data_IF_944026360906
#
_entry.id   IF_944026360906
#
_cell.length_a   1.000
_cell.length_b   1.000
_cell.length_c   1.000
_cell.angle_alpha   90.00
_cell.angle_beta   90.00
_cell.angle_gamma   90.00
#
_symmetry.space_group_name_H-M   'P 1'
#
loop_
_entity.id
_entity.type
_entity.pdbx_description
1 polymer ?
#
# COMPACT_ATOMS: atom_id res chain seq x y z
N UNK A 1 16.10 -13.41 11.22
CA UNK A 1 16.85 -12.08 11.71
C UNK A 1 15.91 -11.00 11.14
N UNK A 2 16.04 -10.21 11.99
CA UNK A 2 14.96 -8.42 11.55
C UNK A 2 16.22 -7.81 11.93
N UNK A 3 16.22 -6.84 10.90
CA UNK A 3 17.23 -5.64 11.15
C UNK A 3 16.45 -4.27 10.52
N UNK A 4 16.38 -3.58 11.00
CA UNK A 4 16.07 -1.55 10.59
C UNK A 4 16.85 -1.38 9.71
N UNK A 5 16.76 -0.92 8.37
CA UNK A 5 17.56 -0.59 7.55
C UNK A 5 18.40 1.13 7.79
N UNK A 6 17.39 1.52 8.62
CA UNK A 6 18.18 2.81 9.11
C UNK A 6 18.86 2.37 10.26
N UNK A 7 18.87 1.20 10.77
CA UNK A 7 20.11 0.97 11.90
C UNK A 7 20.51 -0.20 11.95
N UNK A 8 21.40 -0.26 10.25
CA UNK A 8 21.14 -2.01 10.39
C UNK A 8 22.80 -2.90 11.23
N UNK A 9 23.17 -2.16 12.36
CA UNK A 9 23.91 -2.40 13.10
C UNK A 9 23.25 -3.20 14.23
N UNK A 10 21.94 -2.45 14.69
CA UNK A 10 21.51 -2.54 16.05
C UNK A 10 20.50 -3.60 15.30
N UNK A 11 20.44 -4.93 16.19
CA UNK A 11 19.47 -6.34 15.63
C UNK A 11 19.43 -6.51 17.21
N UNK A 12 18.08 -6.35 17.25
CA UNK A 12 17.27 -7.04 18.52
C UNK A 12 17.25 -7.97 19.21
N UNK A 13 17.72 -9.33 17.95
CA UNK A 13 17.85 -10.53 18.24
C UNK A 13 19.07 -11.08 18.43
N UNK A 14 20.22 -10.09 18.85
CA UNK A 14 21.51 -10.80 18.64
C UNK A 14 22.14 -9.37 19.50
N UNK A 15 21.75 -9.13 20.86
CA UNK A 15 22.10 -8.02 21.70
C UNK A 15 23.34 -8.10 22.34
N UNK A 16 23.34 -10.37 22.48
CA UNK A 16 24.57 -10.37 23.43
C UNK A 16 25.30 -11.96 22.49
N UNK A 17 26.11 -12.32 23.17
CA UNK A 17 26.48 -13.70 22.82
C UNK A 17 25.68 -14.63 22.82
N UNK A 18 25.06 -14.55 24.04
CA UNK A 18 23.99 -15.88 24.34
C UNK A 18 23.01 -15.64 23.10
N UNK A 19 22.35 -14.19 23.13
CA UNK A 19 20.95 -13.87 22.36
C UNK A 19 21.61 -14.40 20.44
N UNK A 20 22.66 -14.23 20.48
CA UNK A 20 22.98 -14.92 19.04
C UNK A 20 23.51 -16.40 19.04
N UNK A 21 23.81 -17.09 20.25
CA UNK A 21 23.89 -18.61 20.00
C UNK A 21 22.48 -18.90 20.19
N UNK A 22 21.46 -18.48 21.25
CA UNK A 22 20.22 -19.17 20.85
C UNK A 22 19.39 -18.61 19.76
N UNK A 23 19.66 -17.76 18.83
CA UNK A 23 18.45 -17.33 17.92
C UNK A 23 19.40 -17.50 16.55
N UNK A 24 20.32 -17.09 16.30
CA UNK A 24 20.92 -17.18 14.88
C UNK A 24 21.07 -18.89 14.49
N UNK A 25 20.24 -18.94 13.38
CA UNK A 25 20.13 -20.44 12.22
C UNK A 25 21.73 -20.86 12.55
N UNK A 26 21.37 -22.49 12.71
CA UNK A 26 22.64 -23.38 13.05
C UNK A 26 22.25 -24.46 11.81
N UNK A 27 20.84 -24.94 11.80
CA UNK A 27 20.49 -26.25 10.56
C UNK A 27 19.45 -25.20 9.43
N UNK A 28 19.73 -26.24 8.86
CA UNK A 28 18.88 -26.04 7.40
C UNK A 28 18.25 -27.08 7.19
N UNK A 29 17.19 -27.31 5.83
CA UNK A 29 16.26 -28.55 5.49
C UNK A 29 16.86 -28.60 4.10
N UNK A 30 17.14 -29.79 3.81
CA UNK A 30 17.19 -30.40 2.11
C UNK A 30 16.54 -31.28 1.69
N UNK A 31 16.22 -31.27 0.40
CA UNK A 31 15.24 -32.51 -0.14
C UNK A 31 16.39 -33.16 -1.07
N UNK A 32 16.86 -34.43 -1.30
CA UNK A 32 17.70 -34.72 -2.26
C UNK A 32 17.26 -34.80 -3.42
N UNK A 33 17.81 -34.18 -4.58
CA UNK A 33 17.60 -33.84 -6.13
C UNK A 33 17.53 -35.57 -6.73
N UNK A 34 18.74 -35.69 -6.28
CA UNK A 34 19.06 -37.38 -7.08
C UNK A 34 18.84 -38.09 -5.70
N UNK A 35 18.36 -39.51 -6.55
CA UNK A 35 18.49 -40.88 -5.71
C UNK A 35 19.27 -41.52 -6.72
N UNK A 36 20.09 -42.23 -7.07
CA UNK A 36 20.34 -42.70 -7.97
C UNK A 36 19.75 -43.92 -8.26
N UNK A 37 18.91 -44.65 -6.99
CA UNK A 37 17.94 -46.12 -6.95
C UNK A 37 17.02 -45.64 -7.37
N UNK A 38 16.40 -44.29 -8.15
CA UNK A 38 14.87 -44.66 -7.86
C UNK A 38 14.79 -44.59 -9.21
N UNK A 39 14.04 -45.18 -10.22
CA UNK A 39 13.37 -45.46 -11.41
C UNK A 39 12.39 -43.94 -11.29
N UNK A 40 12.13 -43.50 -12.35
CA UNK A 40 10.74 -42.44 -12.70
C UNK A 40 9.15 -42.89 -12.34
N UNK A 41 9.33 -43.97 -11.63
CA UNK A 41 8.00 -44.71 -11.53
C UNK A 41 7.50 -44.77 -9.66
N UNK A 42 8.47 -44.10 -8.73
CA UNK A 42 8.29 -43.79 -7.47
C UNK A 42 8.07 -42.83 -6.93
N UNK A 43 8.34 -41.61 -7.55
CA UNK A 43 8.07 -40.25 -7.36
C UNK A 43 6.52 -39.92 -6.50
N UNK A 44 6.02 -40.83 -6.30
CA UNK A 44 4.86 -40.56 -5.17
C UNK A 44 5.23 -41.00 -3.68
N UNK A 45 6.39 -41.54 -2.97
CA UNK A 45 6.44 -41.36 -2.24
C UNK A 45 7.27 -40.23 -1.21
N UNK A 46 7.03 -39.41 -0.69
CA UNK A 46 7.30 -38.54 0.64
C UNK A 46 8.53 -38.44 1.09
N UNK A 47 8.74 -37.39 -0.30
CA UNK A 47 10.49 -36.72 -0.03
C UNK A 47 10.65 -35.32 0.83
N UNK A 48 10.59 -36.05 2.27
CA UNK A 48 10.63 -35.63 3.81
C UNK A 48 11.81 -34.90 3.40
N UNK A 49 12.06 -33.47 4.05
CA UNK A 49 12.91 -32.54 4.49
C UNK A 49 13.92 -33.19 5.50
N UNK A 50 15.50 -33.08 4.72
CA UNK A 50 16.23 -33.97 6.14
C UNK A 50 16.82 -32.48 6.73
N UNK A 51 17.20 -32.67 7.82
CA UNK A 51 17.71 -31.43 8.71
C UNK A 51 19.50 -31.89 8.75
N UNK A 52 19.96 -31.07 8.17
CA UNK A 52 21.34 -30.65 8.08
C UNK A 52 21.98 -29.39 8.92
N UNK A 53 23.36 -29.65 9.52
CA UNK A 53 23.74 -28.23 10.02
C UNK A 53 24.58 -27.51 9.07
N UNK A 54 24.12 -26.07 9.12
CA UNK A 54 24.74 -25.27 8.32
C UNK A 54 26.00 -25.51 7.85
N UNK A 55 27.41 -25.68 8.54
CA UNK A 55 28.67 -26.36 8.27
C UNK A 55 28.62 -27.22 7.52
N UNK A 56 27.32 -28.40 6.73
CA UNK A 56 27.40 -28.78 5.22
C UNK A 56 27.60 -27.93 4.34
N UNK A 57 27.23 -26.60 4.66
CA UNK A 57 27.10 -25.66 3.46
C UNK A 57 28.65 -25.04 3.23
N UNK A 58 29.48 -25.53 4.01
CA UNK A 58 31.04 -24.55 4.07
C UNK A 58 31.62 -24.90 2.44
N UNK A 59 31.18 -25.20 1.76
CA UNK A 59 31.52 -25.16 0.58
C UNK A 59 31.12 -24.25 -0.61
N UNK A 60 30.28 -24.13 0.18
CA UNK A 60 28.97 -23.18 -0.47
C UNK A 60 29.45 -21.41 -0.80
N UNK A 61 29.78 -21.00 -1.75
CA UNK A 61 30.35 -19.23 -1.86
C UNK A 61 29.20 -18.56 -0.90
N UNK A 62 28.24 -18.58 -1.07
CA UNK A 62 26.90 -17.95 -0.06
C UNK A 62 26.93 -18.17 1.20
N UNK A 63 27.51 -18.96 1.88
CA UNK A 63 27.90 -18.69 3.27
C UNK A 63 28.30 -18.16 3.77
N UNK A 64 29.77 -17.85 3.04
CA UNK A 64 30.70 -16.80 3.34
C UNK A 64 30.25 -15.39 3.58
N UNK A 65 29.19 -14.64 2.93
CA UNK A 65 28.43 -13.74 2.70
C UNK A 65 27.33 -13.34 3.94
N UNK A 66 26.97 -14.48 4.35
CA UNK A 66 25.72 -14.77 5.79
C UNK A 66 26.55 -15.54 6.97
N UNK A 67 27.05 -16.05 7.62
CA UNK A 67 27.58 -16.92 7.96
C UNK A 67 28.84 -16.33 9.06
N UNK A 68 28.85 -16.61 10.44
CA UNK A 68 29.48 -15.84 11.24
C UNK A 68 30.09 -17.46 11.77
N UNK A 69 31.30 -17.51 12.89
CA UNK A 69 32.10 -18.59 13.70
C UNK A 69 31.35 -18.11 14.80
N UNK A 70 31.15 -19.18 15.59
CA UNK A 70 31.27 -19.37 17.36
C UNK A 70 32.58 -20.41 17.33
N UNK A 71 33.39 -19.68 18.11
CA UNK A 71 34.78 -20.27 18.58
C UNK A 71 34.45 -20.68 20.23
N UNK A 72 34.01 -21.41 20.79
CA UNK A 72 33.99 -21.57 22.22
C UNK A 72 34.98 -21.46 23.12
N UNK A 73 36.11 -22.04 22.37
CA UNK A 73 37.38 -22.14 23.46
C UNK A 73 37.52 -20.25 23.97
N UNK A 74 37.13 -19.19 22.87
CA UNK A 74 37.06 -18.15 22.98
C UNK A 74 36.43 -17.02 23.84
N UNK A 75 34.99 -17.93 23.42
CA UNK A 75 33.86 -17.17 24.36
C UNK A 75 33.26 -15.96 23.70
N UNK A 76 33.73 -16.67 22.24
CA UNK A 76 33.39 -15.30 21.54
C UNK A 76 32.95 -15.48 19.82
N UNK A 77 32.15 -14.87 18.82
CA UNK A 77 31.53 -15.01 17.64
C UNK A 77 32.66 -14.08 16.81
N UNK A 78 33.70 -14.52 15.71
CA UNK A 78 34.17 -14.37 14.86
C UNK A 78 33.21 -13.78 13.60
N UNK A 79 33.78 -12.97 12.52
CA UNK A 79 32.41 -12.87 11.66
C UNK A 79 33.28 -13.56 10.26
N UNK A 80 32.64 -13.80 9.67
CA UNK A 80 33.02 -14.97 8.72
C UNK A 80 33.30 -16.22 9.68
N UNK A 81 33.64 -16.86 8.06
CA UNK A 81 34.06 -18.54 7.89
C UNK A 81 35.36 -18.99 8.02
N UNK A 82 36.10 -18.13 7.95
CA UNK A 82 37.87 -18.17 8.03
C UNK A 82 38.56 -18.70 9.12
N UNK A 83 37.68 -19.19 10.17
CA UNK A 83 37.93 -19.84 11.76
C UNK A 83 36.85 -21.45 11.80
N UNK A 84 37.87 -22.21 12.58
CA UNK A 84 37.63 -23.20 13.18
C UNK A 84 36.14 -23.30 14.40
N UNK A 85 35.10 -23.75 14.71
CA UNK A 85 34.45 -23.57 15.29
C UNK A 85 32.73 -23.86 14.60
N UNK A 86 31.66 -23.67 15.47
CA UNK A 86 30.15 -23.83 14.87
C UNK A 86 29.59 -22.44 14.32
N UNK A 87 29.05 -22.94 12.89
CA UNK A 87 28.58 -21.94 12.19
C UNK A 87 27.21 -21.15 12.23
N UNK A 88 27.03 -19.90 12.52
CA UNK A 88 26.10 -19.30 12.58
C UNK A 88 26.01 -18.04 11.32
N UNK A 89 24.36 -17.94 11.42
CA UNK A 89 23.94 -17.48 10.22
C UNK A 89 23.42 -15.86 11.02
N UNK A 90 24.48 -14.98 10.77
CA UNK A 90 24.64 -13.35 11.38
C UNK A 90 24.25 -12.43 10.66
N UNK A 91 24.61 -12.84 9.24
CA UNK A 91 24.42 -11.61 8.18
C UNK A 91 25.49 -10.28 8.47
N UNK A 92 26.50 -10.81 9.41
CA UNK A 92 27.52 -9.46 9.89
C UNK A 92 28.07 -9.09 8.44
N UNK A 93 28.50 -9.63 7.61
CA UNK A 93 29.47 -9.19 6.72
C UNK A 93 28.71 -8.39 5.45
N UNK A 94 26.72 -8.40 5.58
CA UNK A 94 26.44 -7.84 4.79
C UNK A 94 26.03 -6.32 6.10
N UNK A 95 25.47 -6.26 7.26
CA UNK A 95 24.92 -5.98 8.10
C UNK A 95 25.77 -4.77 8.42
N UNK A 96 26.73 -5.16 9.10
CA UNK A 96 28.17 -4.56 9.90
C UNK A 96 29.11 -4.06 9.05
N UNK A 97 29.73 -5.64 8.03
CA UNK A 97 30.83 -4.64 7.18
C UNK A 97 29.71 -3.84 5.89
N UNK A 98 28.80 -4.05 5.30
CA UNK A 98 28.21 -3.93 4.08
C UNK A 98 28.51 -3.88 3.44
N UNK A 99 29.44 -5.11 2.87
CA UNK A 99 29.84 -5.80 2.05
C UNK A 99 28.84 -5.77 0.73
N UNK A 100 27.62 -6.03 0.73
CA UNK A 100 26.37 -5.62 -0.09
C UNK A 100 25.93 -4.62 0.40
N UNK A 101 25.06 -3.22 -0.23
CA UNK A 101 25.01 -1.99 0.65
C UNK A 101 23.15 -2.23 0.62
N UNK A 102 22.74 -3.63 1.12
CA UNK A 102 21.39 -3.84 1.53
C UNK A 102 20.47 -3.35 2.19
N UNK A 103 21.34 -2.04 3.42
CA UNK A 103 20.17 -1.60 4.38
C UNK A 103 19.60 -0.37 3.31
N UNK A 104 20.86 0.17 2.54
CA UNK A 104 20.92 1.27 1.89
C UNK A 104 19.68 1.23 0.58
N UNK A 105 19.42 0.17 -0.23
CA UNK A 105 18.25 -0.56 -1.09
C UNK A 105 17.03 -0.60 -0.57
N UNK A 106 17.05 -1.26 0.85
CA UNK A 106 16.27 -1.28 1.27
C UNK A 106 15.29 -0.30 1.48
N UNK A 107 15.79 1.04 2.53
CA UNK A 107 15.35 2.13 2.56
C UNK A 107 15.41 2.82 1.33
N UNK A 108 15.57 2.66 0.36
CA UNK A 108 15.36 3.53 -1.02
C UNK A 108 14.60 3.11 -1.82
N UNK A 109 14.31 1.60 -1.45
CA UNK A 109 12.67 1.34 -2.06
C UNK A 109 11.49 1.29 -1.77
N UNK A 110 11.50 1.33 0.24
CA UNK A 110 10.51 1.68 0.56
C UNK A 110 10.18 3.23 0.36
N UNK A 111 11.13 4.15 0.31
CA UNK A 111 11.15 5.55 0.01
C UNK A 111 10.35 5.90 -1.28
N UNK A 112 10.91 4.72 -2.14
CA UNK A 112 10.25 4.65 -3.38
C UNK A 112 8.51 4.56 -3.54
N UNK A 113 8.64 3.17 -3.19
CA UNK A 113 7.55 2.41 -3.22
C UNK A 113 6.41 3.62 -2.29
N UNK A 114 6.74 4.07 -1.13
CA UNK A 114 5.73 4.40 0.10
C UNK A 114 5.25 5.79 -0.85
N UNK A 115 6.28 6.78 -1.39
CA UNK A 115 5.75 7.69 -2.68
C UNK A 115 4.54 7.31 -3.54
N UNK A 116 5.57 6.63 -4.35
CA UNK A 116 4.51 5.87 -5.82
C UNK A 116 2.99 5.99 -5.00
N UNK A 117 3.23 5.07 -4.24
CA UNK A 117 1.92 4.04 -3.36
C UNK A 117 0.84 5.22 -3.02
N UNK A 118 1.65 6.14 -2.25
CA UNK A 118 0.93 7.44 -0.67
C UNK A 118 0.89 6.80 0.54
N UNK A 119 1.26 5.28 0.64
CA UNK A 119 1.09 4.92 1.60
C UNK A 119 2.33 4.13 2.35
N UNK A 120 2.79 3.23 3.82
CA UNK A 120 3.67 2.62 3.61
C UNK A 120 3.37 1.58 3.35
N UNK A 121 4.98 0.84 2.68
CA UNK A 121 4.46 -0.65 1.72
C UNK A 121 5.78 -1.71 2.38
N UNK A 122 4.71 -3.03 2.19
CA UNK A 122 5.62 -3.94 2.35
C UNK A 122 6.76 -4.39 0.22
N UNK A 123 7.69 -4.78 0.74
CA UNK A 123 8.60 -5.55 -0.44
C UNK A 123 9.08 -6.70 -0.26
N UNK A 124 9.40 -7.42 -1.20
CA UNK A 124 9.48 -8.61 -1.39
C UNK A 124 10.62 -8.78 -2.32
N UNK A 125 11.69 -9.06 -1.76
CA UNK A 125 13.09 -9.06 -3.07
C UNK A 125 13.87 -9.76 -3.30
N UNK A 126 14.89 -10.33 -3.54
CA UNK A 126 15.67 -10.91 -4.24
C UNK A 126 17.04 -10.55 -3.69
N UNK A 127 18.25 -11.10 -3.81
CA UNK A 127 19.90 -10.73 -3.91
C UNK A 127 20.68 -11.71 -4.17
N UNK A 128 20.93 -11.85 -5.47
CA UNK A 128 22.35 -12.23 -5.97
C UNK A 128 23.57 -11.77 -5.91
N UNK A 129 24.28 -12.50 -4.45
CA UNK A 129 25.46 -11.95 -3.90
C UNK A 129 26.44 -12.22 -5.05
N UNK A 130 26.55 -13.36 -5.74
CA UNK A 130 27.70 -13.66 -6.27
C UNK A 130 27.18 -14.48 -7.89
N UNK A 131 26.80 -13.29 -8.50
CA UNK A 131 26.59 -13.77 -10.01
C UNK A 131 27.58 -14.54 -10.71
N UNK A 132 27.51 -15.56 -11.98
CA UNK A 132 28.69 -16.60 -12.29
C UNK A 132 28.56 -15.11 -13.47
N UNK A 133 29.90 -15.19 -13.65
CA UNK A 133 31.34 -14.40 -14.95
C UNK A 133 31.50 -13.26 -14.57
N UNK A 134 31.43 -12.54 -13.25
CA UNK A 134 32.33 -11.56 -12.34
C UNK A 134 31.03 -10.93 -12.90
N UNK A 135 30.42 -11.30 -12.91
CA UNK A 135 29.05 -9.41 -12.98
C UNK A 135 28.72 -8.98 -11.30
N UNK A 136 28.21 -7.86 -11.66
CA UNK A 136 28.08 -7.34 -10.17
C UNK A 136 26.48 -7.96 -9.03
N UNK A 137 27.10 -7.61 -8.31
CA UNK A 137 25.71 -8.55 -7.38
C UNK A 137 24.30 -7.81 -7.74
N UNK A 138 23.25 -8.54 -7.99
CA UNK A 138 22.09 -7.56 -8.34
C UNK A 138 20.79 -7.84 -7.02
N UNK A 139 19.87 -7.23 -7.31
CA UNK A 139 19.07 -7.19 -6.49
C UNK A 139 17.43 -7.03 -7.38
N UNK A 140 16.75 -8.13 -7.26
CA UNK A 140 15.58 -7.98 -7.68
C UNK A 140 13.91 -7.48 -7.15
N UNK A 141 13.52 -6.63 -7.20
CA UNK A 141 11.83 -6.69 -6.84
C UNK A 141 11.00 -7.55 -7.15
N UNK A 142 10.52 -8.60 -6.40
CA UNK A 142 9.89 -9.29 -6.73
C UNK A 142 8.28 -9.00 -6.28
N UNK A 143 8.15 -8.23 -4.99
CA UNK A 143 6.84 -7.83 -5.31
C UNK A 143 6.61 -6.08 -4.27
N UNK A 144 5.88 -5.94 -4.58
CA UNK A 144 5.43 -4.48 -3.75
C UNK A 144 4.06 -4.29 -3.36
N UNK A 145 3.40 -4.12 -2.10
CA UNK A 145 2.27 -4.23 -1.36
C UNK A 145 1.68 -2.80 -0.91
N UNK A 146 0.80 -2.52 -0.27
CA UNK A 146 0.50 -1.66 1.02
C UNK A 146 0.68 -2.54 1.94
N UNK A 147 1.08 -2.16 3.34
CA UNK A 147 1.59 -2.36 4.28
C UNK A 147 0.28 -2.66 4.79
N UNK A 148 -0.40 -3.88 5.21
CA UNK A 148 -1.52 -4.22 5.98
C UNK A 148 -1.71 -3.48 7.40
N UNK A 149 -2.63 -2.33 7.71
CA UNK A 149 -3.22 -2.25 9.06
C UNK A 149 -4.47 -2.86 9.04
N UNK A 150 -4.45 -3.55 10.12
CA UNK A 150 -5.92 -3.68 10.91
C UNK A 150 -6.87 -2.72 11.23
N UNK A 151 -7.87 -2.03 10.51
CA UNK A 151 -8.82 -1.12 10.96
C UNK A 151 -9.86 -2.26 11.67
N UNK A 152 -10.40 -1.62 12.67
CA UNK A 152 -11.69 -2.42 13.47
C UNK A 152 -12.72 -2.11 12.18
N UNK A 153 -13.58 -2.95 11.93
CA UNK A 153 -14.76 -2.78 11.28
C UNK A 153 -15.77 -1.99 12.00
N UNK A 154 -15.91 -0.79 11.62
CA UNK A 154 -17.37 0.44 12.61
C UNK A 154 -18.92 -0.34 11.70
N UNK A 155 -19.31 -0.58 13.12
CA UNK A 155 -20.97 -0.93 12.54
C UNK A 155 -22.01 0.50 12.77
N UNK A 156 -22.44 0.86 11.67
CA UNK A 156 -23.52 1.88 12.02
C UNK A 156 -24.32 1.61 11.28
N UNK A 157 -25.36 2.55 11.79
CA UNK A 157 -26.82 2.73 10.48
C UNK A 157 -27.06 4.33 9.91
N UNK A 158 -27.26 4.50 8.97
CA UNK A 158 -27.57 5.39 8.24
C UNK A 158 -28.59 6.86 8.78
N UNK A 159 -29.31 5.81 9.30
CA UNK A 159 -30.14 6.88 10.16
C UNK A 159 -29.81 7.48 11.01
N UNK A 160 -28.71 7.32 12.05
CA UNK A 160 -28.09 7.77 12.65
C UNK A 160 -27.22 9.15 12.63
N UNK A 161 -27.16 9.89 11.24
CA UNK A 161 -26.81 10.54 10.88
C UNK A 161 -27.83 11.67 10.36
N UNK A 162 -28.01 12.90 10.83
CA UNK A 162 -28.60 14.01 10.51
C UNK A 162 -28.66 13.69 8.94
N UNK A 163 -29.68 13.86 8.26
CA UNK A 163 -30.20 14.27 7.05
C UNK A 163 -29.81 15.33 5.94
N UNK A 164 -29.69 16.06 6.63
CA UNK A 164 -28.82 17.81 6.77
C UNK A 164 -27.76 17.46 6.11
N UNK A 165 -26.82 16.66 6.93
CA UNK A 165 -25.46 16.94 6.74
C UNK A 165 -24.68 16.06 5.85
N UNK A 166 -25.36 15.17 5.38
CA UNK A 166 -25.50 14.03 4.39
C UNK A 166 -24.86 14.65 2.77
N UNK A 167 -23.37 14.86 2.57
CA UNK A 167 -23.33 15.01 1.07
C UNK A 167 -23.46 13.37 0.23
N UNK A 168 -23.20 13.18 0.78
CA UNK A 168 -22.72 11.12 -0.38
C UNK A 168 -23.56 10.63 0.64
N UNK A 169 -24.55 9.88 -0.08
CA UNK A 169 -24.58 8.31 0.66
C UNK A 169 -24.78 7.07 -0.27
N UNK A 170 -24.60 5.88 -0.14
CA UNK A 170 -24.43 4.82 -1.13
C UNK A 170 -24.85 3.16 0.06
N UNK A 171 -25.28 2.60 -0.56
CA UNK A 171 -25.42 1.13 -0.55
C UNK A 171 -24.52 0.01 -1.70
N UNK A 172 -23.18 1.22 -1.76
CA UNK A 172 -22.30 0.45 -3.02
C UNK A 172 -21.07 1.38 -2.86
N UNK A 173 -20.73 0.91 -1.22
CA UNK A 173 -19.50 1.44 -0.87
C UNK A 173 -18.38 0.48 -0.29
N UNK A 174 -17.35 0.65 -0.19
CA UNK A 174 -16.08 -0.07 0.28
C UNK A 174 -15.08 0.25 0.87
N UNK A 175 -14.70 -0.43 1.68
CA UNK A 175 -13.85 -0.02 2.78
C UNK A 175 -14.14 -0.47 4.01
N UNK A 176 -13.53 0.46 4.65
CA UNK A 176 -13.87 0.17 6.78
C UNK A 176 -13.54 1.38 7.46
N UNK A 177 -14.48 1.66 8.31
CA UNK A 177 -14.05 2.34 9.36
C UNK A 177 -14.43 3.92 9.15
N UNK A 178 -13.55 4.73 10.03
CA UNK A 178 -13.73 6.86 10.12
C UNK A 178 -12.93 6.75 9.54
N UNK A 179 -12.78 7.63 8.25
CA UNK A 179 -11.97 8.23 7.60
C UNK A 179 -11.88 10.05 8.00
N UNK A 180 -11.06 10.80 8.49
CA UNK A 180 -10.80 11.99 8.90
C UNK A 180 -10.05 12.86 8.66
N UNK A 181 -9.71 14.13 7.86
CA UNK A 181 -8.74 14.25 7.76
C UNK A 181 -8.75 15.22 5.99
N UNK A 182 -9.61 15.22 5.70
CA UNK A 182 -10.31 15.72 4.58
C UNK A 182 -10.86 16.80 4.22
N UNK A 183 -9.61 17.67 4.12
CA UNK A 183 -10.31 19.17 3.42
C UNK A 183 -10.80 19.36 2.02
N UNK A 184 -9.43 18.79 1.17
CA UNK A 184 -9.77 18.98 0.04
C UNK A 184 -10.64 18.31 -0.80
N UNK A 185 -11.74 18.33 -1.71
CA UNK A 185 -11.98 18.12 -2.99
C UNK A 185 -12.10 18.52 -4.14
N UNK A 186 -11.62 17.12 -5.31
CA UNK A 186 -11.46 17.15 -6.45
C UNK A 186 -12.89 16.99 -6.80
N UNK A 187 -13.17 17.93 -7.35
CA UNK A 187 -15.01 17.59 -8.20
C UNK A 187 -15.00 18.02 -9.79
N UNK A 188 -15.41 16.79 -10.29
CA UNK A 188 -15.46 16.93 -12.04
C UNK A 188 -16.97 17.17 -12.01
N UNK A 189 -17.76 18.15 -11.86
CA UNK A 189 -19.18 18.77 -11.79
C UNK A 189 -19.82 17.50 -13.39
N UNK A 190 -20.56 16.60 -12.92
CA UNK A 190 -21.56 15.59 -13.98
C UNK A 190 -22.22 16.17 -15.03
N UNK A 191 -22.82 17.58 -14.58
CA UNK A 191 -23.31 18.24 -15.47
C UNK A 191 -22.09 19.07 -16.94
N UNK A 192 -21.34 19.51 -16.12
CA UNK A 192 -20.75 20.29 -17.12
C UNK A 192 -19.84 19.75 -18.00
N UNK A 193 -19.47 17.90 -17.41
CA UNK A 193 -18.81 17.07 -17.97
C UNK A 193 -19.16 16.63 -19.19
N UNK A 194 -17.80 16.64 -20.03
CA UNK A 194 -17.55 16.22 -21.60
C UNK A 194 -16.77 15.27 -21.62
N UNK A 195 -17.13 13.83 -22.11
CA UNK A 195 -16.49 12.68 -22.24
C UNK A 195 -15.42 12.83 -23.46
N UNK A 196 -15.44 13.56 -24.57
CA UNK A 196 -14.45 14.15 -25.46
C UNK A 196 -13.09 14.91 -24.56
N UNK A 197 -13.56 15.52 -23.84
CA UNK A 197 -12.27 15.61 -22.81
C UNK A 197 -11.81 15.38 -21.83
N UNK A 198 -12.17 13.77 -21.49
CA UNK A 198 -12.09 12.96 -20.71
C UNK A 198 -10.20 13.00 -20.18
N UNK A 199 -9.41 12.90 -21.23
CA UNK A 199 -7.93 12.65 -20.74
C UNK A 199 -7.51 14.12 -20.65
N UNK A 200 -7.92 15.39 -20.92
CA UNK A 200 -7.49 17.01 -20.35
C UNK A 200 -7.76 16.82 -18.86
N UNK A 201 -9.08 16.26 -18.78
CA UNK A 201 -9.62 16.14 -16.97
C UNK A 201 -8.75 15.26 -16.51
N UNK A 202 -8.29 14.06 -17.05
CA UNK A 202 -6.95 13.30 -16.49
C UNK A 202 -5.75 14.09 -16.03
N UNK A 203 -5.37 14.83 -16.84
CA UNK A 203 -3.90 15.07 -16.71
C UNK A 203 -4.16 15.95 -15.99
N UNK A 204 -5.28 17.40 -15.72
CA UNK A 204 -5.58 17.87 -14.79
C UNK A 204 -5.73 17.64 -13.23
N UNK A 205 -5.99 16.58 -13.11
CA UNK A 205 -6.02 15.63 -11.99
C UNK A 205 -5.00 15.39 -11.54
N UNK A 206 -4.35 14.67 -12.01
CA UNK A 206 -2.61 14.34 -11.99
C UNK A 206 -1.94 15.38 -11.64
N UNK A 207 -2.06 16.62 -12.00
CA UNK A 207 -1.53 17.65 -11.62
C UNK A 207 -1.58 18.28 -10.34
N UNK A 208 -3.18 18.02 -10.20
CA UNK A 208 -3.67 18.90 -8.76
C UNK A 208 -3.22 17.67 -7.95
N UNK A 209 -3.10 16.27 -8.18
CA UNK A 209 -2.44 15.15 -7.22
C UNK A 209 -1.16 15.08 -6.83
N UNK A 210 -0.11 15.25 -7.70
CA UNK A 210 0.95 15.68 -7.27
C UNK A 210 1.13 17.05 -6.47
N UNK A 211 0.66 17.98 -6.65
CA UNK A 211 0.87 19.70 -6.01
C UNK A 211 0.11 18.94 -4.30
N UNK A 212 -1.08 18.65 -4.22
CA UNK A 212 -1.56 18.16 -2.78
C UNK A 212 -0.87 17.05 -1.95
N UNK A 213 -0.35 16.21 -2.87
CA UNK A 213 0.92 15.37 -2.35
C UNK A 213 1.82 15.34 -1.81
N UNK A 214 2.50 16.30 -2.05
CA UNK A 214 3.78 17.09 -1.99
C UNK A 214 3.69 18.05 -0.70
N UNK A 215 2.46 18.52 -0.62
CA UNK A 215 1.37 19.20 0.42
C UNK A 215 1.73 18.35 1.86
N UNK A 216 1.61 17.15 1.40
CA UNK A 216 0.53 16.26 2.09
C UNK A 216 -0.95 15.88 2.79
N UNK A 217 -1.89 16.60 1.57
CA UNK A 217 -2.68 16.83 2.06
C UNK A 217 -3.02 15.99 1.55
N UNK A 218 -4.67 15.25 1.80
CA UNK A 218 -5.41 13.93 1.01
C UNK A 218 -6.79 14.78 1.02
N UNK A 219 -7.43 14.18 -0.05
CA UNK A 219 -8.72 14.76 -0.90
C UNK A 219 -9.88 13.96 -1.11
N UNK A 220 -10.84 14.36 -1.37
CA UNK A 220 -12.23 13.26 -1.74
C UNK A 220 -12.28 13.51 -3.14
N UNK A 221 -12.16 12.42 -4.18
CA UNK A 221 -12.07 12.55 -5.51
C UNK A 221 -14.16 12.27 -5.72
N UNK A 222 -14.38 13.37 -7.26
CA UNK A 222 -15.86 12.74 -7.10
C UNK A 222 -15.58 13.33 -8.61
N UNK A 223 -16.38 12.56 -9.11
CA UNK A 223 -16.61 12.45 -10.69
C UNK A 223 -17.43 11.54 -11.58
N UNK A 224 -18.06 12.07 -12.94
CA UNK A 224 -19.24 11.06 -13.47
C UNK A 224 -18.41 10.22 -14.24
N UNK A 225 -18.78 8.74 -13.89
CA UNK A 225 -18.36 7.66 -14.95
C UNK A 225 -17.16 6.99 -13.90
N UNK A 226 -16.57 6.23 -14.52
CA UNK A 226 -15.27 5.44 -13.85
C UNK A 226 -14.17 5.76 -13.86
N UNK A 227 -13.52 6.00 -12.40
CA UNK A 227 -12.22 6.08 -12.62
C UNK A 227 -11.16 5.29 -13.17
N UNK A 228 -10.23 5.40 -14.16
CA UNK A 228 -9.04 4.38 -14.77
C UNK A 228 -9.60 3.51 -15.15
N UNK A 229 -10.77 3.75 -15.84
CA UNK A 229 -11.54 3.06 -17.60
C UNK A 229 -10.29 3.76 -18.60
N UNK A 230 -10.29 3.03 -18.96
CA UNK A 230 -8.97 2.69 -20.23
C UNK A 230 -10.15 3.32 -21.51
N UNK A 231 -11.36 3.08 -21.29
CA UNK A 231 -12.41 3.56 -22.04
C UNK A 231 -12.67 4.83 -21.55
N UNK A 232 -12.68 6.03 -22.40
CA UNK A 232 -13.20 7.58 -21.94
C UNK A 232 -14.27 7.52 -22.62
N UNK A 233 -15.03 6.69 -22.86
CA UNK A 233 -16.65 6.96 -22.78
C UNK A 233 -17.21 6.51 -21.56
N UNK A 234 -16.63 5.34 -20.94
CA UNK A 234 -16.72 4.92 -19.29
C UNK A 234 -16.67 5.99 -18.45
N UNK A 235 -15.78 7.26 -18.23
CA UNK A 235 -15.59 7.77 -17.11
C UNK A 235 -14.22 8.31 -17.68
N UNK A 236 -12.95 8.62 -16.33
CA UNK A 236 -11.78 9.77 -16.63
C UNK A 236 -11.28 8.31 -16.73
N UNK A 237 -9.80 8.60 -17.34
CA UNK A 237 -9.26 7.43 -17.09
C UNK A 237 -7.94 7.70 -16.89
N UNK A 238 -8.01 7.44 -15.75
CA UNK A 238 -6.42 8.35 -14.82
C UNK A 238 -5.79 6.61 -14.24
N UNK A 239 -4.52 6.67 -14.15
CA UNK A 239 -4.01 6.01 -13.30
C UNK A 239 -3.70 6.10 -12.06
N UNK A 240 -3.63 4.84 -11.59
CA UNK A 240 -3.48 5.04 -9.75
C UNK A 240 -2.39 5.94 -9.63
N UNK A 241 -1.40 6.28 -10.11
CA UNK A 241 -0.46 7.04 -9.71
C UNK A 241 -0.66 8.28 -9.69
N UNK A 242 -2.02 8.83 -10.53
CA UNK A 242 -2.41 10.12 -11.03
C UNK A 242 -3.30 10.57 -9.98
N UNK A 243 -3.86 9.79 -8.92
CA UNK A 243 -4.65 10.04 -7.49
C UNK A 243 -4.15 9.15 -6.81
N UNK A 244 -3.30 8.91 -6.53
CA UNK A 244 -2.56 8.42 -5.29
C UNK A 244 -3.03 9.06 -3.70
N UNK A 245 -3.27 10.45 -4.12
CA UNK A 245 -3.55 11.05 -2.99
C UNK A 245 -5.28 11.30 -2.35
N UNK A 246 -5.76 10.13 -3.08
CA UNK A 246 -7.01 10.27 -2.85
C UNK A 246 -7.15 9.43 -1.25
N UNK A 247 -8.06 9.74 -0.48
CA UNK A 247 -8.55 9.35 0.42
C UNK A 247 -9.86 8.32 0.16
N UNK A 248 -10.67 9.09 0.04
CA UNK A 248 -12.46 8.71 -0.94
C UNK A 248 -12.51 9.15 -2.43
N UNK A 249 -12.75 7.79 -2.87
CA UNK A 249 -13.34 8.03 -4.33
C UNK A 249 -15.07 7.96 -4.65
N UNK A 250 -15.35 8.65 -5.49
CA UNK A 250 -17.06 8.57 -6.09
C UNK A 250 -17.26 8.56 -7.02
N UNK A 251 -17.60 7.69 -7.68
CA UNK A 251 -18.07 7.41 -8.85
C UNK A 251 -19.21 7.46 -9.15
N UNK A 252 -20.10 8.59 -9.78
CA UNK A 252 -21.15 9.37 -10.21
C UNK A 252 -22.19 9.33 -11.16
N UNK A 253 -23.26 8.79 -11.64
CA UNK A 253 -24.18 8.33 -12.81
C UNK A 253 -24.08 10.29 -13.36
N UNK A 254 -24.27 10.26 -14.82
CA UNK A 254 -24.06 11.54 -15.29
C UNK A 254 -25.04 11.60 -16.27
N UNK A 255 -26.09 12.62 -16.37
CA UNK A 255 -26.78 12.94 -17.64
C UNK A 255 -28.04 11.61 -17.56
N UNK A 256 -27.79 10.73 -18.39
CA UNK A 256 -28.74 9.60 -18.66
C UNK A 256 -28.07 8.43 -18.82
N UNK A 257 -26.45 8.44 -18.35
CA UNK A 257 -25.58 7.58 -18.10
C UNK A 257 -25.30 6.99 -16.48
N UNK A 258 -26.22 5.66 -16.66
CA UNK A 258 -25.96 4.91 -15.26
C UNK A 258 -24.49 4.43 -15.38
N UNK A 259 -23.92 4.65 -13.91
CA UNK A 259 -22.43 4.48 -13.77
C UNK A 259 -22.65 3.12 -13.51
N UNK A 260 -21.71 2.18 -14.05
CA UNK A 260 -21.43 0.66 -13.59
C UNK A 260 -20.36 0.53 -12.34
N UNK A 261 -20.33 0.25 -11.43
CA UNK A 261 -19.11 0.27 -10.57
C UNK A 261 -17.60 -0.47 -11.01
N UNK A 262 -16.80 0.53 -10.43
CA UNK A 262 -15.34 -0.72 -11.40
C UNK A 262 -15.04 -1.40 -10.56
N UNK A 263 -15.99 -2.65 -9.68
CA UNK A 263 -15.72 -3.91 -9.29
C UNK A 263 -14.91 -4.92 -9.93
N UNK A 264 -13.95 -5.46 -9.55
CA UNK A 264 -13.06 -6.30 -10.91
C UNK A 264 -12.10 -5.90 -11.51
N UNK A 265 -11.96 -4.67 -11.12
CA UNK A 265 -10.71 -4.11 -12.62
C UNK A 265 -10.02 -3.72 -11.84
N UNK A 266 -8.79 -3.92 -12.48
CA UNK A 266 -7.01 -3.35 -11.63
C UNK A 266 -7.35 -2.04 -10.96
N UNK A 267 -8.06 -1.36 -11.16
CA UNK A 267 -8.09 0.22 -10.41
C UNK A 267 -8.26 -0.30 -8.94
N UNK A 268 -10.17 -0.98 -8.96
CA UNK A 268 -10.63 -1.17 -7.78
C UNK A 268 -9.87 -1.97 -7.17
N UNK A 269 -8.86 -2.84 -7.05
CA UNK A 269 -8.02 -3.77 -6.44
C UNK A 269 -7.04 -3.00 -5.75
N UNK A 270 -6.09 -1.58 -6.54
CA UNK A 270 -5.87 -0.79 -6.15
C UNK A 270 -6.06 -0.02 -5.21
N UNK A 271 -7.81 0.43 -5.40
CA UNK A 271 -8.57 1.35 -3.94
C UNK A 271 -8.54 0.22 -3.30
N UNK A 272 -8.79 -1.04 -2.94
CA UNK A 272 -9.39 -1.82 -1.75
C UNK A 272 -7.77 -2.25 -1.20
N UNK A 273 -6.36 -2.36 -1.99
CA UNK A 273 -5.19 -2.60 -1.50
C UNK A 273 -4.64 -1.36 -0.56
N UNK A 274 -4.90 -0.63 -1.22
CA UNK A 274 -4.65 1.13 -0.70
C UNK A 274 -5.24 1.72 0.29
N UNK A 275 -6.85 1.02 0.94
CA UNK A 275 -7.92 1.19 1.76
C UNK A 275 -8.30 2.73 1.58
N UNK A 276 -8.29 3.23 0.23
CA UNK A 276 -9.47 4.44 -0.46
C UNK A 276 -10.92 3.88 -0.01
N UNK A 277 -11.47 4.73 0.55
CA UNK A 277 -12.94 4.64 0.19
C UNK A 277 -13.60 4.66 -0.89
N UNK A 278 -14.31 3.68 -1.44
CA UNK A 278 -15.19 3.70 -2.60
C UNK A 278 -16.18 4.11 -2.64
N UNK A 279 -17.37 4.83 -2.95
CA UNK A 279 -18.44 4.67 -3.35
C UNK A 279 -18.81 4.93 -4.53
N UNK A 280 -19.99 4.22 -5.14
CA UNK A 280 -20.89 4.33 -6.32
C UNK A 280 -22.36 4.83 -6.23
N UNK A 281 -22.68 5.93 -6.65
CA UNK A 281 -23.89 6.57 -6.60
C UNK A 281 -24.35 7.23 -8.26
N UNK A 282 -25.48 6.83 -7.95
CA UNK A 282 -26.49 6.94 -9.32
C UNK A 282 -28.27 7.10 -8.95
N UNK A 283 -28.19 8.93 -8.55
CA UNK A 283 -28.82 9.06 -8.18
C UNK A 283 -30.01 9.75 -9.04
N UNK A 284 -30.25 9.54 -10.54
CA UNK A 284 -31.29 9.64 -11.03
C UNK A 284 -31.83 8.06 -11.25
N UNK A 285 -30.90 6.95 -10.87
CA UNK A 285 -31.74 5.74 -10.52
C UNK A 285 -32.23 5.31 -9.09
N UNK A 286 -32.00 6.28 -8.44
CA UNK A 286 -32.13 6.00 -6.64
C UNK A 286 -31.29 5.27 -6.64
N UNK A 287 -30.31 5.35 -6.38
CA UNK A 287 -28.77 4.42 -6.19
C UNK A 287 -28.40 5.59 -5.47
N UNK A 288 -28.36 5.47 -4.00
CA UNK A 288 -27.53 6.08 -3.20
C UNK A 288 -28.00 8.11 -3.16
N UNK A 289 -27.24 8.85 -2.93
CA UNK A 289 -27.31 10.37 -2.81
C UNK A 289 -26.14 10.71 -3.29
N UNK A 290 -26.00 12.35 -3.54
CA UNK A 290 -24.99 12.83 -4.11
C UNK A 290 -25.47 14.60 -3.99
N UNK A 291 -25.09 15.27 -2.94
CA UNK A 291 -25.92 16.78 -3.26
C UNK A 291 -24.53 17.80 -3.59
N UNK A 292 -25.26 17.58 -5.34
CA UNK A 292 -24.26 18.60 -6.18
C UNK A 292 -24.38 19.76 -6.11
N UNK A 293 -25.67 20.38 -5.24
CA UNK A 293 -25.77 21.70 -4.86
C UNK A 293 -25.02 22.32 -3.80
N UNK A 294 -24.43 21.71 -3.07
CA UNK A 294 -23.62 21.98 -1.77
C UNK A 294 -22.23 22.46 -2.57
N UNK A 295 -22.07 21.26 -3.23
CA UNK A 295 -20.68 20.68 -3.51
C UNK A 295 -20.42 22.14 -4.59
N UNK A 296 -21.15 22.20 -5.07
CA UNK A 296 -21.30 23.76 -6.21
C UNK A 296 -20.97 24.99 -5.50
N UNK A 297 -21.62 25.15 -4.24
CA UNK A 297 -21.29 26.45 -3.00
C UNK A 297 -19.99 26.37 -2.32
N UNK A 298 -19.32 25.53 -2.61
CA UNK A 298 -18.28 25.26 -1.76
C UNK A 298 -16.94 26.55 -2.00
N UNK A 299 -16.09 27.26 -1.29
CA UNK A 299 -15.08 27.78 -1.69
C UNK A 299 -14.27 27.68 -2.83
N UNK A 300 -13.87 27.53 -3.59
CA UNK A 300 -13.14 26.94 -5.02
C UNK A 300 -11.47 28.04 -4.62
N UNK A 301 -10.55 26.63 -4.59
CA UNK A 301 -8.90 27.01 -4.21
C UNK A 301 -8.33 27.38 -5.92
N UNK A 302 -9.37 26.16 -7.30
CA UNK A 302 -8.77 26.58 -8.46
C UNK A 302 -9.82 25.97 -9.72
N UNK A 303 -10.00 26.28 -10.78
CA UNK A 303 -10.95 25.57 -11.25
C UNK A 303 -10.14 25.22 -12.78
N UNK A 304 -9.94 23.89 -13.11
CA UNK A 304 -9.78 23.15 -14.71
C UNK A 304 -10.60 23.22 -15.57
N UNK A 305 -10.18 22.94 -16.54
CA UNK A 305 -11.43 22.24 -18.04
C UNK A 305 -12.84 21.42 -17.38
N UNK A 306 -13.19 21.59 -17.93
CA UNK A 306 -14.47 20.59 -18.24
C UNK A 306 -15.30 20.30 -16.67
N UNK A 307 -15.91 21.15 -15.90
CA UNK A 307 -16.24 21.04 -15.09
C UNK A 307 -15.78 20.48 -13.61
N UNK A 308 -13.89 20.91 -13.39
CA UNK A 308 -13.06 20.05 -12.75
C UNK A 308 -12.74 21.72 -11.97
N UNK A 309 -13.17 21.41 -10.31
CA UNK A 309 -12.73 22.22 -9.53
C UNK A 309 -11.86 21.73 -8.27
N UNK A 310 -11.21 22.10 -7.85
CA UNK A 310 -10.51 22.22 -6.86
C UNK A 310 -11.38 22.85 -5.51
N UNK A 311 -11.91 22.14 -4.44
CA UNK A 311 -12.32 22.76 -3.70
C UNK A 311 -11.70 22.81 -2.41
N UNK A 312 -11.71 24.02 -1.04
CA UNK A 312 -11.23 23.58 -0.06
C UNK A 312 -11.90 24.49 1.23
N UNK A 313 -12.18 23.25 1.91
CA UNK A 313 -13.45 23.72 3.30
C UNK A 313 -11.98 23.76 4.18
N UNK A 314 -12.45 25.01 5.17
CA UNK A 314 -12.51 24.87 6.59
C UNK A 314 -12.30 24.23 7.28
N UNK A 315 -13.02 23.22 7.70
CA UNK A 315 -13.29 22.20 8.43
C UNK A 315 -13.29 20.79 7.85
N UNK A 316 -12.89 19.36 8.66
CA UNK A 316 -12.56 18.03 7.33
C UNK A 316 -13.85 17.89 7.53
N UNK A 317 -14.31 16.93 6.69
CA UNK A 317 -14.92 15.71 6.08
C UNK A 317 -15.43 14.68 6.94
N UNK A 318 -16.23 14.12 7.07
CA UNK A 318 -15.96 12.64 8.02
C UNK A 318 -16.94 12.30 6.88
N UNK A 319 -16.17 10.67 7.31
CA UNK A 319 -16.46 9.64 6.20
C UNK A 319 -16.49 8.33 6.68
N UNK A 320 -18.27 7.35 6.73
CA UNK A 320 -17.78 6.32 7.46
C UNK A 320 -18.43 5.11 6.18
N UNK A 321 -17.88 3.95 6.26
CA UNK A 321 -18.22 2.94 5.57
C UNK A 321 -17.96 1.64 6.28
N UNK A 322 -19.20 1.00 5.95
CA UNK A 322 -19.38 -0.66 6.42
C UNK A 322 -18.93 -1.16 5.13
N UNK A 323 -18.19 -1.91 5.18
CA UNK A 323 -18.03 -3.02 4.02
C UNK A 323 -18.41 -3.58 4.05
N UNK A 324 -19.05 -4.15 5.58
CA UNK A 324 -19.33 -5.97 5.57
C UNK A 324 -21.12 -5.51 4.50
N UNK A 325 -21.91 -4.43 4.58
CA UNK A 325 -22.87 -4.33 4.56
C UNK A 325 -23.10 -3.60 3.09
N UNK A 326 -21.68 -2.85 2.81
CA UNK A 326 -21.48 -2.33 1.63
C UNK A 326 -22.03 -0.77 1.74
N UNK A 327 -22.68 -0.18 3.17
CA UNK A 327 -22.83 1.07 2.72
C UNK A 327 -21.47 1.95 3.39
N UNK A 328 -21.74 3.47 3.01
CA UNK A 328 -21.31 4.06 3.24
C UNK A 328 -21.97 5.64 3.23
N UNK A 329 -21.46 6.42 3.91
CA UNK A 329 -21.78 7.89 3.92
C UNK A 329 -20.59 9.11 4.08
N UNK A 330 -20.96 10.37 3.43
CA UNK A 330 -19.87 11.40 3.74
C UNK A 330 -20.63 12.78 4.21
N UNK A 331 -20.11 13.22 5.12
CA UNK A 331 -21.03 13.89 6.16
C UNK A 331 -20.42 15.26 6.02
N UNK A 332 -20.66 16.48 6.00
CA UNK A 332 -20.50 17.89 5.81
C UNK A 332 -19.70 18.05 7.34
N UNK A 333 -18.56 19.24 7.10
CA UNK A 333 -18.28 19.47 8.54
C UNK A 333 -19.34 19.51 9.63
N UNK A 334 -19.41 19.69 11.16
CA UNK A 334 -20.10 20.03 12.02
C UNK A 334 -20.17 21.85 11.96
N UNK A 335 -21.59 22.21 11.86
CA UNK A 335 -21.51 23.72 12.15
C UNK A 335 -21.02 23.89 13.74
N UNK A 336 -19.97 24.83 13.80
CA UNK A 336 -19.85 25.29 14.98
C UNK A 336 -21.02 26.22 15.73
N UNK A 337 -21.39 25.95 16.98
CA UNK A 337 -22.70 26.41 17.69
C UNK A 337 -22.22 27.57 17.80
N UNK A 338 -22.57 28.60 16.93
CA UNK A 338 -22.41 30.19 17.25
C UNK A 338 -23.18 30.47 18.64
N UNK A 339 -22.09 30.56 19.72
CA UNK A 339 -22.60 30.75 20.89
C UNK A 339 -23.66 32.08 20.84
N UNK A 340 -24.86 32.06 20.52
CA UNK A 340 -26.08 33.06 21.02
C UNK A 340 -25.93 32.97 22.03
N UNK A 341 -25.01 33.27 22.82
CA UNK A 341 -25.10 33.86 24.19
C UNK A 341 -24.41 35.72 24.04
N UNK A 342 -24.59 36.64 23.54
CA UNK A 342 -24.78 38.10 24.04
C UNK A 342 -26.03 38.91 23.62
N UNK A 343 -27.37 38.66 23.98
CA UNK A 343 -27.96 39.93 23.65
C UNK A 343 -28.55 39.64 25.02
#
# INVERSE_FOLDING_TARGET
LRFCPKYPHSLPEFSSVEDILDNAQRHFYAIPMHDEASTPADCTENYQPSRFPISVADGDNALHNLASTWIPEDGRIADGVGRVGTRLVTFASILKHATFPLAKFASALLDIGGRSMGCPVELEFAVNLDPADGLSPEIALLQIRPMAVSEASVDFCLEQFDSERVICSSHRAFGNGHISGIRDILFVDPEQFDRAHSHETSDEIAQLNGQLSHQGRRYLLIGPGRWGSKDSWMGIPVDWSEINGARVVVETGFKKFRVQPSEGSHFFHNLTSFRVGYFSVNPQADEGRLDLEWLRLQPVESRGGNGLSHLCLEQELEVWIDGSEAHGVILRPEKEATDEKNA
#
